data_IF_957919492965
#
_entry.id   IF_957919492965
#
_cell.length_a   1.000
_cell.length_b   1.000
_cell.length_c   1.000
_cell.angle_alpha   90.00
_cell.angle_beta   90.00
_cell.angle_gamma   90.00
#
_symmetry.space_group_name_H-M   'P 1'
#
loop_
_entity.id
_entity.type
_entity.pdbx_description
1 polymer ?
#
# COMPACT_ATOMS: atom_id res chain seq x y z
N UNK A 1 13.08 -23.78 49.37
CA UNK A 1 14.50 -24.12 48.91
C UNK A 1 14.27 -24.39 47.59
N UNK A 2 15.26 -24.57 47.12
CA UNK A 2 16.01 -23.64 46.36
C UNK A 2 16.20 -22.78 44.87
N UNK A 3 15.89 -21.80 44.68
CA UNK A 3 15.55 -20.72 43.61
C UNK A 3 17.11 -20.98 42.71
N UNK A 4 16.81 -21.56 41.52
CA UNK A 4 18.16 -21.34 40.37
C UNK A 4 17.77 -20.23 40.07
N UNK A 5 18.54 -19.47 40.00
CA UNK A 5 19.28 -18.17 39.26
C UNK A 5 20.34 -17.87 37.97
N UNK A 6 20.06 -18.33 37.12
CA UNK A 6 21.48 -18.54 36.27
C UNK A 6 21.51 -16.98 35.76
N UNK A 7 22.27 -16.47 36.16
CA UNK A 7 22.91 -14.50 36.19
C UNK A 7 24.05 -15.06 34.88
N UNK A 8 23.76 -14.62 33.77
CA UNK A 8 24.46 -14.83 32.42
C UNK A 8 24.43 -12.96 32.23
N UNK A 9 25.72 -12.36 32.81
CA UNK A 9 26.18 -11.17 32.83
C UNK A 9 27.34 -10.72 31.59
N UNK A 10 26.50 -10.88 30.04
CA UNK A 10 27.26 -10.56 29.13
C UNK A 10 27.55 -8.88 29.25
N UNK A 11 28.06 -8.32 29.27
CA UNK A 11 28.92 -6.85 28.86
C UNK A 11 29.55 -6.92 27.81
N UNK A 12 29.86 -6.30 26.73
CA UNK A 12 30.08 -6.51 25.52
C UNK A 12 29.22 -5.78 24.21
N UNK A 13 29.27 -4.42 24.69
CA UNK A 13 29.20 -3.13 23.19
C UNK A 13 28.39 -3.86 21.44
N UNK A 14 27.98 -2.56 21.15
CA UNK A 14 28.17 -1.95 19.89
C UNK A 14 27.94 -3.33 18.82
N UNK A 15 26.31 -2.91 18.24
CA UNK A 15 26.20 -2.98 16.88
C UNK A 15 24.42 -3.21 16.49
N UNK A 16 23.59 -2.60 17.02
CA UNK A 16 22.83 -3.19 16.22
C UNK A 16 21.23 -1.42 15.94
N UNK A 17 22.58 -0.87 15.40
CA UNK A 17 21.38 0.61 15.21
C UNK A 17 20.78 0.37 13.99
N UNK A 18 21.27 0.23 12.70
CA UNK A 18 20.96 0.16 11.77
C UNK A 18 19.60 -0.66 11.22
N UNK A 19 18.81 -1.73 11.80
CA UNK A 19 17.24 -2.19 11.23
C UNK A 19 16.38 -1.06 11.87
N UNK A 20 16.93 -0.44 13.14
CA UNK A 20 15.72 0.38 13.20
C UNK A 20 15.66 1.79 13.29
N UNK A 21 16.10 2.12 11.69
CA UNK A 21 16.26 3.16 11.20
C UNK A 21 15.12 3.10 10.13
N UNK A 22 15.34 2.70 9.03
CA UNK A 22 14.37 2.40 8.10
C UNK A 22 12.49 2.46 8.62
N UNK A 23 12.08 1.82 9.22
CA UNK A 23 10.76 1.88 9.63
C UNK A 23 10.78 2.91 11.53
N UNK A 24 11.69 3.25 12.26
CA UNK A 24 11.67 3.95 13.33
C UNK A 24 12.64 5.66 13.11
N UNK A 25 13.40 5.52 11.61
CA UNK A 25 13.55 7.05 11.65
C UNK A 25 12.11 8.14 10.92
N UNK A 26 11.07 7.28 10.22
CA UNK A 26 9.77 8.07 9.91
C UNK A 26 9.10 7.92 11.26
N UNK A 27 9.26 7.02 12.77
CA UNK A 27 8.84 7.11 14.00
C UNK A 27 9.55 8.48 14.62
N UNK A 28 10.46 9.03 14.25
CA UNK A 28 10.88 10.82 14.75
C UNK A 28 10.47 12.00 13.93
N UNK A 29 9.25 11.41 13.46
CA UNK A 29 8.51 12.64 12.35
C UNK A 29 7.29 12.92 13.19
N UNK A 30 6.78 12.46 13.80
CA UNK A 30 5.21 12.61 14.63
C UNK A 30 5.40 14.24 14.88
N UNK A 31 6.21 14.41 15.32
CA UNK A 31 6.04 16.49 15.69
C UNK A 31 5.79 16.85 14.17
N UNK A 32 5.64 16.27 13.15
CA UNK A 32 6.06 16.91 11.56
C UNK A 32 4.52 16.37 10.98
N UNK A 33 4.05 14.69 11.40
CA UNK A 33 2.65 14.36 11.12
C UNK A 33 2.00 15.10 12.10
N UNK A 34 1.54 16.58 11.80
CA UNK A 34 0.13 17.12 12.54
C UNK A 34 -1.24 17.02 11.44
N UNK A 35 -2.57 16.96 11.84
CA UNK A 35 -3.25 17.43 11.44
C UNK A 35 -3.97 16.28 10.16
N UNK A 36 -3.92 14.97 10.27
CA UNK A 36 -4.74 13.97 9.65
C UNK A 36 -5.90 14.03 9.50
N UNK A 37 -6.89 14.24 8.36
CA UNK A 37 -7.98 13.96 8.48
C UNK A 37 -8.65 12.41 8.89
N UNK A 38 -9.67 12.76 9.90
CA UNK A 38 -10.29 11.82 10.26
C UNK A 38 -10.98 10.86 8.81
N UNK A 39 -10.77 9.80 9.03
CA UNK A 39 -10.76 8.42 9.82
C UNK A 39 -8.72 8.03 9.99
N UNK A 40 -7.94 9.00 9.53
CA UNK A 40 -6.63 8.58 9.38
C UNK A 40 -5.69 8.87 10.05
N UNK A 41 -5.13 7.96 11.01
CA UNK A 41 -4.01 8.04 12.22
C UNK A 41 -2.43 7.64 11.79
N UNK A 42 -1.51 8.08 12.32
CA UNK A 42 -0.68 7.37 12.90
C UNK A 42 -0.57 6.31 13.30
N UNK A 43 -0.24 4.81 12.89
CA UNK A 43 -0.44 3.65 13.29
C UNK A 43 0.68 3.59 13.48
N UNK A 44 1.05 2.76 15.15
CA UNK A 44 2.28 2.33 15.33
C UNK A 44 1.87 0.63 15.82
N UNK A 45 2.06 -0.20 14.51
CA UNK A 45 2.12 -1.73 14.19
C UNK A 45 3.28 -2.39 15.53
N UNK A 46 2.74 -3.25 15.83
CA UNK A 46 3.91 -4.01 16.29
C UNK A 46 5.21 -4.71 15.84
N UNK A 47 6.33 -4.21 15.93
CA UNK A 47 7.31 -4.37 15.42
C UNK A 47 8.36 -5.81 16.15
N UNK A 48 7.64 -7.05 15.94
CA UNK A 48 8.73 -8.30 16.83
C UNK A 48 9.89 -8.36 15.46
N UNK A 49 10.54 -9.06 15.75
CA UNK A 49 11.62 -10.01 15.19
C UNK A 49 11.28 -11.39 14.99
N UNK A 50 11.44 -12.36 14.20
CA UNK A 50 11.46 -13.52 14.02
C UNK A 50 11.87 -14.09 14.89
N UNK A 51 11.62 -15.37 15.49
CA UNK A 51 12.61 -16.28 16.75
C UNK A 51 13.95 -16.72 15.88
N UNK A 52 13.70 -17.12 14.67
CA UNK A 52 14.87 -17.72 13.56
C UNK A 52 14.72 -16.35 12.39
N UNK A 53 15.88 -16.28 12.12
CA UNK A 53 16.75 -14.81 11.28
C UNK A 53 17.10 -16.34 10.23
N UNK A 54 16.89 -15.43 8.93
CA UNK A 54 17.40 -16.41 7.55
C UNK A 54 18.13 -16.13 7.22
N UNK A 55 19.52 -16.80 6.74
CA UNK A 55 21.24 -16.91 6.92
C UNK A 55 20.82 -15.76 5.39
N UNK A 56 21.73 -14.74 5.19
CA UNK A 56 21.84 -14.37 3.90
C UNK A 56 22.66 -15.47 2.90
N UNK A 57 21.89 -15.26 1.87
CA UNK A 57 22.21 -16.04 0.81
C UNK A 57 22.81 -15.25 -0.27
N UNK A 58 24.07 -15.41 -1.05
CA UNK A 58 24.73 -14.54 -1.91
C UNK A 58 24.35 -14.71 -3.30
N UNK A 59 22.80 -14.50 -3.50
CA UNK A 59 23.02 -14.71 -4.43
C UNK A 59 22.06 -13.98 -5.60
N UNK A 60 22.11 -13.69 -6.95
CA UNK A 60 21.59 -12.75 -7.96
C UNK A 60 19.58 -12.67 -7.11
N UNK A 61 18.85 -12.09 -7.36
CA UNK A 61 17.57 -11.70 -7.24
C UNK A 61 16.76 -11.77 -8.51
N UNK A 62 15.72 -12.81 -8.26
CA UNK A 62 15.00 -13.12 -9.28
C UNK A 62 14.66 -12.14 -10.07
N UNK A 63 14.56 -12.54 -11.00
CA UNK A 63 13.58 -11.22 -12.45
C UNK A 63 12.31 -11.08 -12.77
N UNK A 64 11.69 -12.23 -11.74
CA UNK A 64 9.94 -12.46 -11.54
C UNK A 64 9.88 -11.96 -9.80
N UNK A 65 8.30 -11.82 -9.82
CA UNK A 65 7.66 -11.76 -8.46
C UNK A 65 6.48 -12.57 -8.86
N UNK A 66 6.64 -13.24 -7.12
CA UNK A 66 4.88 -14.30 -7.29
C UNK A 66 4.28 -13.30 -6.29
N UNK A 67 2.87 -13.32 -6.57
CA UNK A 67 1.29 -13.02 -5.95
C UNK A 67 0.75 -13.63 -5.59
N UNK A 68 -0.33 -13.81 -4.82
CA UNK A 68 -1.66 -15.04 -4.50
C UNK A 68 -2.07 -14.18 -3.60
N UNK A 69 -3.61 -14.36 -3.75
CA UNK A 69 -4.61 -14.41 -2.88
C UNK A 69 -5.28 -15.65 -2.56
N UNK A 70 -6.07 -15.54 -1.69
CA UNK A 70 -7.13 -16.31 -0.49
C UNK A 70 -7.96 -16.52 -1.19
N UNK A 71 -8.54 -16.07 -2.65
CA UNK A 71 -9.51 -16.28 -3.47
C UNK A 71 -9.01 -16.96 -4.84
N UNK A 72 -7.32 -16.94 -4.68
CA UNK A 72 -6.92 -17.22 -5.91
C UNK A 72 -6.25 -18.80 -6.32
N UNK A 73 -6.90 -19.53 -6.77
CA UNK A 73 -6.77 -21.23 -6.83
C UNK A 73 -5.18 -21.45 -6.84
N UNK A 74 -4.35 -20.00 -7.78
CA UNK A 74 -3.23 -20.55 -8.03
C UNK A 74 -2.27 -19.20 -8.27
N UNK A 75 -1.19 -19.18 -7.89
CA UNK A 75 -0.08 -17.54 -7.70
C UNK A 75 0.23 -17.48 -9.45
N UNK A 76 0.19 -16.23 -9.16
CA UNK A 76 0.86 -15.13 -10.38
C UNK A 76 1.99 -14.88 -10.40
N UNK A 77 2.54 -15.51 -11.31
CA UNK A 77 4.21 -15.12 -11.80
C UNK A 77 4.15 -13.92 -12.75
N UNK A 78 4.82 -12.76 -12.15
CA UNK A 78 4.94 -11.61 -13.25
C UNK A 78 6.47 -11.52 -13.11
N UNK A 79 6.76 -10.72 -14.56
CA UNK A 79 8.29 -10.54 -14.75
C UNK A 79 8.26 -9.36 -14.28
N UNK A 80 9.48 -8.96 -13.40
CA UNK A 80 9.46 -7.76 -12.43
C UNK A 80 10.06 -6.31 -13.81
N UNK A 81 10.55 -6.95 -14.90
CA UNK A 81 11.18 -5.89 -15.80
C UNK A 81 9.60 -5.45 -16.76
N UNK A 82 8.94 -6.66 -17.11
CA UNK A 82 7.54 -5.90 -17.80
C UNK A 82 6.09 -5.56 -17.36
N UNK A 83 6.12 -6.19 -15.83
CA UNK A 83 5.12 -5.77 -14.99
C UNK A 83 4.17 -6.67 -15.42
N UNK A 84 4.30 -7.54 -16.17
CA UNK A 84 2.92 -8.45 -16.90
C UNK A 84 3.30 -10.29 -16.26
N UNK A 85 2.39 -11.00 -16.74
CA UNK A 85 2.80 -12.41 -16.57
C UNK A 85 3.79 -13.14 -18.10
N UNK A 86 4.00 -14.52 -17.61
CA UNK A 86 4.87 -15.02 -18.78
C UNK A 86 4.04 -15.08 -20.35
N UNK A 87 3.19 -14.99 -19.97
CA UNK A 87 1.79 -15.23 -21.12
C UNK A 87 1.55 -13.42 -21.66
N UNK A 88 2.46 -12.79 -21.26
CA UNK A 88 2.02 -11.60 -21.81
C UNK A 88 0.95 -10.45 -21.17
N UNK A 89 -0.29 -11.30 -20.38
CA UNK A 89 -1.45 -10.76 -19.72
C UNK A 89 -0.79 -9.95 -18.99
N UNK A 90 -2.14 -8.99 -18.37
CA UNK A 90 -1.97 -8.51 -17.19
C UNK A 90 -1.72 -8.61 -16.07
N UNK A 91 -1.21 -8.56 -15.16
CA UNK A 91 -1.87 -9.01 -13.74
C UNK A 91 -2.52 -8.42 -12.85
N UNK A 92 -3.71 -9.41 -12.36
CA UNK A 92 -4.89 -9.26 -11.58
C UNK A 92 -4.54 -8.14 -10.35
N UNK A 93 -2.99 -7.46 -10.12
CA UNK A 93 -2.84 -6.63 -9.69
C UNK A 93 -2.30 -5.48 -10.21
N UNK A 94 -2.46 -5.52 -11.89
CA UNK A 94 -2.10 -3.65 -12.40
C UNK A 94 -3.72 -2.71 -12.02
N UNK A 95 -2.87 -2.07 -12.81
CA UNK A 95 -4.02 -0.77 -12.55
C UNK A 95 -5.84 -0.80 -13.28
N UNK A 96 -5.39 -1.54 -14.47
CA UNK A 96 -6.67 -1.69 -15.15
C UNK A 96 -7.67 -3.22 -14.02
N UNK A 97 -7.12 -3.86 -13.84
CA UNK A 97 -7.90 -4.89 -13.16
C UNK A 97 -8.28 -4.62 -11.63
N UNK A 98 -7.69 -3.40 -11.22
CA UNK A 98 -7.59 -2.93 -9.84
C UNK A 98 -9.03 -1.64 -9.65
N UNK A 99 -8.87 -1.36 -10.45
CA UNK A 99 -9.95 -0.30 -11.31
C UNK A 99 -11.40 -0.85 -11.52
N UNK A 100 -11.21 -1.91 -12.61
CA UNK A 100 -12.58 -2.45 -12.99
C UNK A 100 -12.66 -3.41 -11.82
N UNK A 101 -12.07 -3.89 -11.09
CA UNK A 101 -12.66 -4.09 -9.72
C UNK A 101 -13.70 -2.92 -8.83
N UNK A 102 -12.93 -1.94 -8.67
CA UNK A 102 -13.74 -0.79 -7.81
C UNK A 102 -14.95 -0.49 -8.93
N UNK A 103 -14.52 -0.04 -10.11
CA UNK A 103 -15.82 -0.04 -10.97
C UNK A 103 -17.29 -0.94 -11.13
N UNK A 104 -16.73 -2.30 -10.87
CA UNK A 104 -17.90 -3.57 -10.27
C UNK A 104 -18.36 -3.27 -9.41
N UNK A 105 -17.89 -3.02 -7.81
CA UNK A 105 -18.18 -2.61 -6.74
C UNK A 105 -19.10 -1.61 -5.98
N UNK A 106 -18.53 -0.64 -7.37
CA UNK A 106 -19.35 1.26 -6.94
C UNK A 106 -20.55 0.95 -7.04
N UNK A 107 -20.68 0.23 -8.51
CA UNK A 107 -22.54 0.37 -9.32
C UNK A 107 -22.82 -0.75 -8.61
N UNK A 108 -22.72 -1.77 -8.26
CA UNK A 108 -23.17 -2.68 -7.27
C UNK A 108 -23.91 -2.53 -5.59
N UNK A 109 -23.11 -2.01 -5.02
CA UNK A 109 -22.89 -2.09 -3.71
C UNK A 109 -23.27 -0.16 -3.17
N UNK A 110 -24.35 0.14 -2.18
CA UNK A 110 -24.50 1.53 -1.59
C UNK A 110 -22.83 1.68 -1.43
N UNK A 111 -22.68 3.02 -1.04
CA UNK A 111 -21.68 4.13 -0.12
C UNK A 111 -21.46 3.44 0.80
N UNK A 112 -20.30 3.62 1.61
CA UNK A 112 -20.51 3.19 2.81
C UNK A 112 -20.65 4.77 3.69
N UNK A 113 -21.11 4.28 4.92
CA UNK A 113 -21.52 5.60 5.84
C UNK A 113 -20.59 6.24 5.69
N UNK A 114 -20.67 7.61 6.08
CA UNK A 114 -19.28 8.68 5.61
C UNK A 114 -19.41 9.23 7.15
N UNK A 115 -18.24 9.43 7.68
CA UNK A 115 -18.13 10.39 9.12
C UNK A 115 -19.09 11.76 8.98
N UNK A 116 -19.95 12.32 9.60
CA UNK A 116 -20.97 13.34 9.67
C UNK A 116 -19.91 14.53 9.47
N UNK A 117 -18.74 14.40 10.29
CA UNK A 117 -18.07 15.67 10.72
C UNK A 117 -17.12 15.55 9.65
N UNK A 118 -16.87 14.65 8.71
CA UNK A 118 -16.05 14.82 7.45
C UNK A 118 -16.27 15.94 6.20
N UNK A 119 -15.82 16.29 5.42
CA UNK A 119 -15.96 16.91 4.11
C UNK A 119 -17.45 15.49 3.60
N UNK A 120 -18.59 16.27 2.82
CA UNK A 120 -19.14 15.39 2.30
C UNK A 120 -18.58 14.73 0.86
N UNK A 121 -18.45 13.37 0.43
CA UNK A 121 -18.10 12.83 -0.12
C UNK A 121 -18.57 13.69 -1.94
N UNK A 122 -17.93 13.47 -3.57
CA UNK A 122 -18.58 13.95 -3.98
C UNK A 122 -19.23 13.11 -4.83
N UNK A 123 -20.85 13.18 -5.55
CA UNK A 123 -21.61 12.68 -6.02
C UNK A 123 -20.85 11.68 -7.04
N UNK A 124 -21.10 10.42 -7.21
CA UNK A 124 -20.25 9.56 -8.14
C UNK A 124 -20.90 9.98 -9.31
N UNK A 125 -20.54 10.20 -10.19
CA UNK A 125 -20.68 10.67 -11.71
C UNK A 125 -21.25 9.41 -12.11
N UNK A 126 -22.55 9.82 -13.33
CA UNK A 126 -23.68 9.15 -13.70
C UNK A 126 -22.91 7.84 -14.97
N UNK A 127 -21.82 8.83 -15.80
CA UNK A 127 -21.39 7.87 -16.39
C UNK A 127 -20.24 7.13 -15.86
N UNK A 128 -19.74 6.06 -15.22
CA UNK A 128 -18.90 5.47 -14.84
C UNK A 128 -17.61 5.11 -16.14
N UNK A 129 -18.03 4.67 -17.14
CA UNK A 129 -18.08 4.20 -18.16
C UNK A 129 -16.62 4.71 -18.71
N UNK A 130 -16.82 6.23 -18.76
CA UNK A 130 -15.60 7.31 -19.60
C UNK A 130 -15.08 7.91 -18.52
N UNK A 131 -15.20 7.14 -16.90
CA UNK A 131 -14.16 7.95 -16.07
C UNK A 131 -13.00 7.46 -15.97
N UNK A 132 -11.52 8.55 -15.83
CA UNK A 132 -10.90 7.87 -16.13
C UNK A 132 -10.10 7.64 -14.23
N UNK A 133 -9.21 6.99 -14.48
CA UNK A 133 -8.57 6.28 -13.19
C UNK A 133 -8.12 7.24 -12.17
N UNK A 134 -7.46 8.47 -12.84
CA UNK A 134 -7.09 9.56 -11.92
C UNK A 134 -8.32 10.08 -11.41
N UNK A 135 -9.45 10.57 -11.77
CA UNK A 135 -10.58 11.36 -11.50
C UNK A 135 -11.07 10.43 -10.23
N UNK A 136 -11.11 8.91 -11.23
CA UNK A 136 -11.71 7.69 -9.65
C UNK A 136 -11.15 7.91 -8.37
N UNK A 137 -9.79 8.13 -8.46
CA UNK A 137 -9.09 9.00 -7.19
C UNK A 137 -9.11 9.65 -6.89
N UNK A 138 -9.19 10.98 -7.51
CA UNK A 138 -10.06 12.40 -6.77
C UNK A 138 -11.16 12.21 -6.10
N UNK A 139 -11.91 11.57 -6.50
CA UNK A 139 -13.21 11.21 -5.87
C UNK A 139 -12.96 11.02 -3.76
N UNK A 140 -12.24 10.19 -3.60
CA UNK A 140 -11.81 10.35 -2.19
C UNK A 140 -10.83 11.36 -1.37
N UNK A 141 -11.66 12.64 -1.16
CA UNK A 141 -10.90 13.94 -1.17
C UNK A 141 -10.20 14.06 0.31
N UNK A 142 -10.51 13.05 1.00
CA UNK A 142 -10.21 12.89 2.31
C UNK A 142 -8.65 12.26 2.85
N UNK A 143 -8.05 10.89 1.59
CA UNK A 143 -7.58 10.06 1.10
C UNK A 143 -6.43 11.71 0.51
N UNK A 144 -6.79 12.24 -0.15
CA UNK A 144 -5.98 13.32 -0.69
C UNK A 144 -5.24 14.01 0.01
N UNK A 145 -6.33 14.60 1.19
CA UNK A 145 -5.60 15.48 1.77
C UNK A 145 -4.73 14.95 3.14
N UNK A 146 -5.30 13.50 3.43
CA UNK A 146 -4.27 12.83 4.44
C UNK A 146 -2.77 12.26 3.36
N UNK A 147 -2.99 12.02 2.10
CA UNK A 147 -1.71 12.11 1.40
C UNK A 147 -0.59 13.24 1.40
N UNK A 148 -1.76 14.39 1.16
CA UNK A 148 -0.59 15.62 0.55
C UNK A 148 -0.06 16.01 2.19
N UNK A 149 -0.66 16.06 3.30
CA UNK A 149 0.18 16.19 4.67
C UNK A 149 0.92 15.26 4.99
N UNK A 150 1.02 13.87 4.29
CA UNK A 150 2.03 13.17 4.55
C UNK A 150 3.52 13.27 3.90
N UNK A 151 3.05 13.71 2.66
CA UNK A 151 4.18 14.29 1.59
C UNK A 151 4.74 15.53 2.29
N UNK A 152 3.40 16.23 2.91
CA UNK A 152 4.34 17.28 2.90
C UNK A 152 5.62 17.62 4.26
N UNK A 153 4.88 16.74 5.17
CA UNK A 153 5.83 16.27 6.39
C UNK A 153 6.71 15.69 6.00
N UNK A 154 7.46 14.66 5.13
CA UNK A 154 8.08 14.90 4.47
C UNK A 154 9.34 16.09 4.21
N UNK A 155 8.48 16.69 3.48
CA UNK A 155 9.10 17.58 3.31
C UNK A 155 10.02 19.07 4.53
N UNK A 156 8.92 19.33 5.04
CA UNK A 156 8.83 20.04 6.45
C UNK A 156 10.24 19.22 7.72
N UNK A 157 10.10 18.09 7.65
CA UNK A 157 11.35 17.47 8.46
C UNK A 157 12.71 17.27 7.60
N UNK A 158 12.91 18.07 6.09
CA UNK A 158 13.91 17.92 5.54
C UNK A 158 14.49 16.40 5.06
N UNK A 159 13.67 15.31 4.75
CA UNK A 159 14.13 14.25 4.19
C UNK A 159 13.79 13.99 2.96
N UNK A 160 13.39 15.09 2.03
CA UNK A 160 13.21 15.56 0.59
C UNK A 160 11.88 15.34 0.14
N UNK A 161 11.68 15.42 -0.82
CA UNK A 161 10.42 15.63 -1.61
C UNK A 161 10.21 14.50 -2.33
N UNK A 162 8.73 14.23 -1.85
CA UNK A 162 7.90 13.02 -2.55
C UNK A 162 7.76 12.72 -3.95
N UNK A 163 8.65 12.22 -5.03
CA UNK A 163 8.35 11.98 -6.19
C UNK A 163 7.11 11.45 -6.95
N UNK A 164 6.46 11.47 -7.67
CA UNK A 164 5.40 11.41 -8.48
C UNK A 164 5.81 10.41 -9.95
N UNK A 165 4.70 9.90 -10.16
CA UNK A 165 4.81 9.56 -11.66
C UNK A 165 3.94 10.39 -12.21
N UNK A 166 4.72 10.76 -13.31
CA UNK A 166 3.79 11.53 -14.54
C UNK A 166 2.04 11.38 -14.14
N UNK A 167 1.32 12.30 -14.88
CA UNK A 167 -0.07 12.01 -14.39
C UNK A 167 -0.71 11.15 -15.54
N UNK A 168 0.01 11.13 -16.98
CA UNK A 168 -0.46 10.07 -17.96
C UNK A 168 -0.65 8.97 -17.81
N UNK A 169 0.08 8.52 -16.81
CA UNK A 169 0.25 6.97 -16.12
C UNK A 169 -1.05 6.58 -15.38
N UNK A 170 -2.09 7.70 -15.51
CA UNK A 170 -2.93 7.06 -14.36
C UNK A 170 -4.26 8.17 -15.16
N UNK A 171 -4.45 8.33 -16.33
CA UNK A 171 -4.84 9.02 -17.20
C UNK A 171 -5.56 8.42 -18.41
N UNK A 172 -6.23 7.19 -17.82
CA UNK A 172 -6.97 6.00 -18.89
C UNK A 172 -8.12 5.75 -18.43
N UNK A 173 -8.86 5.06 -19.56
CA UNK A 173 -10.40 4.21 -18.94
C UNK A 173 -10.13 3.57 -18.84
N UNK A 174 -11.41 2.04 -18.02
CA UNK A 174 -11.47 1.16 -17.62
C UNK A 174 -11.52 0.36 -19.19
N UNK A 175 -10.34 -0.40 -19.66
CA UNK A 175 -10.37 -1.69 -20.73
C UNK A 175 -11.05 -2.47 -20.35
N UNK A 176 -11.40 -3.25 -19.31
CA UNK A 176 -12.22 -4.52 -18.87
C UNK A 176 -13.33 -4.12 -18.56
N UNK A 177 -14.09 -4.22 -19.45
CA UNK A 177 -15.88 -3.81 -19.37
C UNK A 177 -16.46 -5.39 -19.04
N UNK A 178 -17.22 -5.52 -18.22
CA UNK A 178 -18.04 -6.66 -17.81
C UNK A 178 -17.49 -7.59 -17.88
N UNK A 179 -16.12 -7.91 -17.02
CA UNK A 179 -15.34 -8.77 -16.87
C UNK A 179 -16.80 -10.31 -16.03
N UNK A 180 -15.83 -11.50 -16.71
CA UNK A 180 -16.77 -12.83 -15.17
C UNK A 180 -16.01 -12.21 -14.14
N UNK A 181 -16.81 -12.20 -12.62
CA UNK A 181 -16.67 -11.66 -11.33
C UNK A 181 -16.05 -12.86 -10.75
N UNK A 182 -16.32 -13.82 -11.04
CA UNK A 182 -15.21 -15.45 -10.87
C UNK A 182 -13.51 -15.09 -11.13
N UNK A 183 -13.45 -14.38 -12.29
CA UNK A 183 -12.39 -13.72 -12.78
C UNK A 183 -11.45 -12.95 -12.56
N UNK A 184 -12.47 -12.01 -12.03
CA UNK A 184 -12.35 -10.30 -11.56
C UNK A 184 -11.99 -10.34 -9.46
N UNK A 185 -12.16 -11.59 -9.53
CA UNK A 185 -12.32 -11.16 -8.19
C UNK A 185 -11.41 -12.50 -8.02
N UNK A 186 -10.74 -13.66 -8.45
CA UNK A 186 -9.88 -14.86 -8.55
C UNK A 186 -8.65 -14.18 -7.79
#
# INVERSE_FOLDING_TARGET
MATLRYRARFRGEMKIKRRFRQVPATFKNEGYISALPPPYQLTRPLLARAASTEARTPARAPSFSVCWSITSPLPEIINATTGKLENGHPSLLCKQSMFARWQYLVRRLPLLPQDPSGPPLPPLPKNLDYLLYNEAKALCTTYQVAKETLTSAFERAQLGRWIKKPIEQDQFQCEILEADPALLFA
#
